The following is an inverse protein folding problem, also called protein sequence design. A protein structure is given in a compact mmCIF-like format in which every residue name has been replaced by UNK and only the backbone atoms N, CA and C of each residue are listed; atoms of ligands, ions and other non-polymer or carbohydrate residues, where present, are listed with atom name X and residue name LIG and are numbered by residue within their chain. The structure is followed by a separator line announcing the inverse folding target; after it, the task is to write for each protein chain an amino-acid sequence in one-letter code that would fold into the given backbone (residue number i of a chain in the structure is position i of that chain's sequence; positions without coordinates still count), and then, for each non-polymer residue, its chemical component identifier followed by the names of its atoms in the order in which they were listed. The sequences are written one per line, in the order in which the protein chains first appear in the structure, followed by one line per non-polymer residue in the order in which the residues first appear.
data_IF_670702330572
#
_entry.id   IF_670702330572
#
_cell.length_a   1.000
_cell.length_b   1.000
_cell.length_c   1.000
_cell.angle_alpha   90.00
_cell.angle_beta   90.00
_cell.angle_gamma   90.00
#
_symmetry.space_group_name_H-M   'P 1'
#
loop_
_entity.id
_entity.type
_entity.pdbx_description
1 polymer ?
#
# COMPACT_ATOMS: atom_id res chain seq x y z
N UNK A 1 -15.29 -6.28 17.17
CA UNK A 1 -14.51 -5.90 16.34
C UNK A 1 -13.49 -4.87 16.12
N UNK A 2 -12.38 -5.00 16.50
CA UNK A 2 -11.18 -3.86 16.93
C UNK A 2 -10.86 -3.03 15.57
N UNK A 3 -11.88 -1.79 15.56
CA UNK A 3 -12.07 -1.14 14.42
C UNK A 3 -10.95 -0.01 14.26
N UNK A 4 -9.36 -0.05 14.53
CA UNK A 4 -8.12 1.02 14.71
C UNK A 4 -6.58 0.21 14.38
N UNK A 5 -6.56 0.55 13.07
CA UNK A 5 -5.03 0.60 13.07
C UNK A 5 -4.67 -1.25 12.85
N UNK A 6 -5.24 -1.33 11.68
CA UNK A 6 -4.83 -2.65 10.46
C UNK A 6 -3.80 -2.21 9.98
N UNK A 7 -1.98 -2.47 10.32
CA UNK A 7 -1.01 -1.85 9.73
C UNK A 7 -0.72 -3.38 8.75
N UNK A 8 -0.69 -3.13 7.70
CA UNK A 8 -0.49 -3.70 6.85
C UNK A 8 0.77 -3.47 6.23
N UNK A 9 1.65 -4.86 6.36
CA UNK A 9 3.09 -4.84 6.04
C UNK A 9 3.54 -4.96 4.47
N UNK A 10 4.18 -4.98 3.81
CA UNK A 10 4.95 -5.06 2.45
C UNK A 10 4.57 -6.65 2.17
N UNK A 11 4.49 -7.40 3.05
CA UNK A 11 4.77 -9.07 2.63
C UNK A 11 2.83 -9.38 2.54
N UNK A 12 2.42 -8.64 3.17
CA UNK A 12 0.84 -8.66 3.29
C UNK A 12 0.19 -8.22 1.85
N UNK A 13 0.66 -7.04 1.65
CA UNK A 13 0.40 -6.31 0.36
C UNK A 13 0.96 -7.32 -0.86
N UNK A 14 1.74 -7.65 -0.61
CA UNK A 14 2.46 -8.80 -1.81
C UNK A 14 1.56 -9.63 -2.05
N UNK A 15 0.70 -10.30 -1.38
CA UNK A 15 -0.33 -11.81 -1.09
C UNK A 15 -1.47 -11.18 -1.42
N UNK A 16 -2.07 -10.12 -0.79
CA UNK A 16 -3.22 -9.57 -0.88
C UNK A 16 -3.61 -8.77 -2.34
N UNK A 17 -2.71 -8.59 -3.23
CA UNK A 17 -2.87 -7.78 -4.60
C UNK A 17 -2.33 -9.15 -5.57
N UNK A 18 -1.59 -10.39 -4.91
CA UNK A 18 -0.89 -10.99 -5.62
C UNK A 18 0.09 -10.49 -6.47
N UNK A 19 1.09 -9.75 -6.01
CA UNK A 19 1.59 -8.88 -6.70
C UNK A 19 3.52 -9.36 -6.42
N UNK A 20 4.25 -9.38 -6.94
CA UNK A 20 5.69 -9.38 -6.66
C UNK A 20 6.02 -8.16 -5.76
N UNK A 21 7.27 -8.37 -5.44
CA UNK A 21 7.75 -7.31 -4.48
C UNK A 21 8.54 -6.51 -5.15
N UNK A 22 8.87 -6.27 -6.41
CA UNK A 22 9.13 -5.03 -7.21
C UNK A 22 7.77 -4.36 -7.91
N UNK A 23 6.70 -4.84 -8.10
CA UNK A 23 5.55 -4.15 -8.14
C UNK A 23 5.09 -2.87 -7.07
N UNK A 24 5.17 -4.01 -5.48
CA UNK A 24 5.18 -3.08 -4.33
C UNK A 24 6.15 -2.08 -4.16
N UNK A 25 7.68 -2.14 -5.04
CA UNK A 25 8.47 -1.14 -5.01
C UNK A 25 7.87 0.21 -5.87
N UNK A 26 7.51 0.18 -6.99
CA UNK A 26 7.01 0.57 -7.89
C UNK A 26 6.12 1.76 -7.44
N UNK A 27 5.00 0.69 -6.73
CA UNK A 27 4.11 1.35 -6.20
C UNK A 27 4.14 2.88 -4.86
N UNK A 28 5.69 2.47 -3.98
CA UNK A 28 6.22 3.30 -3.20
C UNK A 28 6.74 4.84 -3.79
N UNK A 29 7.93 4.50 -5.15
CA UNK A 29 8.72 5.57 -5.39
C UNK A 29 7.64 5.87 -7.09
N UNK A 30 6.86 5.29 -7.61
CA UNK A 30 6.68 6.11 -8.51
C UNK A 30 5.12 6.12 -8.60
N UNK A 31 4.28 5.57 -7.42
CA UNK A 31 2.98 6.32 -7.32
C UNK A 31 2.33 6.59 -5.91
N UNK A 32 3.73 6.76 -4.76
CA UNK A 32 3.77 7.22 -3.54
C UNK A 32 2.81 6.79 -2.82
N UNK A 33 2.61 5.76 -2.46
CA UNK A 33 2.51 4.35 -1.52
C UNK A 33 2.63 4.85 -0.40
N UNK A 34 2.08 5.26 0.67
CA UNK A 34 2.38 5.76 2.13
C UNK A 34 3.01 4.39 2.68
N UNK A 35 4.31 4.03 2.56
CA UNK A 35 4.83 3.08 3.47
C UNK A 35 5.44 4.30 4.78
N UNK A 36 4.61 3.56 6.09
CA UNK A 36 5.68 4.27 7.45
C UNK A 36 6.82 3.19 7.72
N UNK A 37 8.03 3.57 7.81
CA UNK A 37 9.04 2.78 8.80
C UNK A 37 8.92 3.52 10.04
N UNK A 38 8.62 1.42 10.81
CA UNK A 38 9.38 1.80 12.21
C UNK A 38 10.89 1.66 12.13
N UNK A 39 11.20 0.57 11.47
CA UNK A 39 12.89 0.33 11.47
C UNK A 39 12.89 0.13 10.18
N UNK A 40 14.31 -0.33 9.90
CA UNK A 40 15.47 -0.49 8.65
C UNK A 40 14.64 -1.90 8.34
N UNK A 41 14.15 -2.81 8.84
CA UNK A 41 13.30 -4.13 8.30
C UNK A 41 11.64 -4.01 8.53
N UNK A 42 11.03 -3.22 9.51
CA UNK A 42 9.79 -3.25 9.44
C UNK A 42 9.28 -1.54 8.57
N UNK A 43 8.08 -2.08 7.62
CA UNK A 43 7.51 -1.09 7.30
C UNK A 43 5.93 -1.07 6.63
N UNK A 44 4.87 -0.45 7.18
CA UNK A 44 3.89 -0.72 7.00
C UNK A 44 3.13 0.13 6.39
N UNK A 45 1.46 0.36 5.78
CA UNK A 45 0.77 1.24 5.23
C UNK A 45 -0.16 0.79 6.00
N UNK A 46 -1.31 2.00 6.38
CA UNK A 46 -2.54 2.08 7.06
C UNK A 46 -3.32 1.85 6.33
N UNK A 47 -4.19 0.84 6.61
CA UNK A 47 -5.62 0.73 5.88
C UNK A 47 -6.06 1.51 4.82
N UNK A 48 -6.57 2.64 5.80
CA UNK A 48 -6.82 4.11 5.36
C UNK A 48 -6.14 4.64 4.34
N UNK A 49 -5.06 4.88 4.23
CA UNK A 49 -3.81 5.04 3.72
C UNK A 49 -4.09 4.80 1.90
N UNK A 50 -3.52 3.36 2.31
CA UNK A 50 -4.11 2.44 1.54
C UNK A 50 -5.34 2.18 0.86
N UNK A 51 -6.48 2.59 1.24
CA UNK A 51 -7.56 2.69 0.13
C UNK A 51 -7.93 4.11 -0.48
N UNK A 52 -7.16 5.26 0.16
CA UNK A 52 -6.96 6.97 -0.44
C UNK A 52 -6.29 6.48 -1.66
N UNK A 53 -4.98 5.64 -1.37
CA UNK A 53 -4.10 5.11 -2.66
C UNK A 53 -4.88 4.53 -3.60
N UNK A 54 -5.68 3.40 -3.36
CA UNK A 54 -6.20 2.77 -4.58
C UNK A 54 -7.83 3.26 -4.86
N UNK A 55 -8.53 4.20 -4.66
CA UNK A 55 -8.91 5.40 -5.04
C UNK A 55 -8.54 6.24 -5.98
N UNK A 56 -7.28 6.86 -5.48
CA UNK A 56 -6.37 7.49 -6.26
C UNK A 56 -6.00 6.84 -7.96
N UNK A 57 -5.52 5.65 -7.35
CA UNK A 57 -5.30 4.48 -8.66
C UNK A 57 -6.19 4.11 -9.89
N UNK A 58 -7.43 4.42 -9.16
CA UNK A 58 -8.68 3.96 -10.13
C UNK A 58 -9.32 5.19 -10.22
N UNK A 59 -9.25 6.24 -10.06
CA UNK A 59 -9.65 7.94 -10.87
C UNK A 59 -8.91 7.53 -12.28
N UNK A 60 -7.31 7.93 -12.06
CA UNK A 60 -6.42 7.39 -13.20
C UNK A 60 -6.49 6.30 -14.28
N UNK A 61 -6.92 5.58 -13.96
CA UNK A 61 -7.87 4.62 -14.69
C UNK A 61 -8.72 4.78 -15.98
N UNK A 62 -10.21 5.41 -14.97
CA UNK A 62 -11.10 6.68 -15.75
C UNK A 62 -11.05 7.20 -16.42
N UNK A 63 -9.82 8.02 -16.60
CA UNK A 63 -9.17 9.10 -17.26
C UNK A 63 -8.62 8.93 -18.28
N UNK A 64 -8.19 7.85 -18.97
CA UNK A 64 -7.58 7.21 -20.07
C UNK A 64 -8.69 6.59 -21.49
#
# INVERSE_FOLDING_TARGET
MNTLKERISKKELMKMYNVDRSTIESWIKERGLPMIEISSHKKYVRREDLIEFENKMMKNKIEL
#
